data_IF_777640694331
#
_entry.id   IF_777640694331
#
_cell.length_a   1.000
_cell.length_b   1.000
_cell.length_c   1.000
_cell.angle_alpha   90.00
_cell.angle_beta   90.00
_cell.angle_gamma   90.00
#
_symmetry.space_group_name_H-M   'P 1'
#
loop_
_entity.id
_entity.type
_entity.pdbx_description
1 polymer ?
#
# COMPACT_ATOMS: atom_id res chain seq x y z
N UNK A 1 -26.32 -5.74 -18.97
CA UNK A 1 -26.04 -5.54 -18.68
C UNK A 1 -25.30 -4.86 -18.46
N UNK A 2 -24.89 -4.91 -18.50
CA UNK A 2 -24.71 -4.43 -18.71
C UNK A 2 -23.78 -3.85 -18.26
N UNK A 3 -24.24 -3.92 -17.94
CA UNK A 3 -22.66 -3.34 -18.07
C UNK A 3 -21.91 -3.54 -17.47
N UNK A 4 -21.66 -3.49 -17.17
CA UNK A 4 -21.60 -4.25 -16.72
C UNK A 4 -20.60 -4.00 -17.24
N UNK A 5 -20.57 -3.99 -17.89
CA UNK A 5 -19.59 -4.68 -18.62
C UNK A 5 -18.20 -3.96 -18.58
N UNK A 6 -18.09 -2.82 -17.90
CA UNK A 6 -17.26 -2.10 -18.40
C UNK A 6 -16.95 -2.15 -16.66
N UNK A 7 -16.33 -3.24 -16.03
CA UNK A 7 -15.53 -3.07 -15.18
C UNK A 7 -14.82 -3.13 -15.54
N UNK A 8 -14.30 -2.32 -14.32
CA UNK A 8 -12.78 -1.70 -14.66
C UNK A 8 -11.95 -2.96 -13.81
N UNK A 9 -11.06 -3.13 -13.66
CA UNK A 9 -10.05 -4.19 -12.57
C UNK A 9 -9.73 -3.30 -11.59
N UNK A 10 -10.07 -4.01 -10.67
CA UNK A 10 -9.73 -3.86 -9.09
C UNK A 10 -7.97 -3.35 -9.04
N UNK A 11 -8.10 -2.90 -7.90
CA UNK A 11 -6.71 -2.33 -7.57
C UNK A 11 -6.12 -3.38 -6.99
N UNK A 12 -4.70 -3.57 -7.06
CA UNK A 12 -4.82 -4.70 -6.86
C UNK A 12 -3.91 -4.26 -5.92
N UNK A 13 -3.31 -4.69 -4.68
CA UNK A 13 -3.33 -4.45 -3.25
C UNK A 13 -2.47 -5.30 -2.38
N UNK A 14 -0.98 -5.27 -1.89
CA UNK A 14 -0.25 -6.01 -1.34
C UNK A 14 0.18 -4.90 -0.23
N UNK A 15 -0.42 -6.14 0.87
CA UNK A 15 -0.09 -5.67 2.64
C UNK A 15 1.38 -5.79 3.50
N UNK A 16 1.56 -5.01 3.36
CA UNK A 16 3.51 -5.32 4.08
C UNK A 16 2.80 -4.53 5.60
N UNK A 17 2.92 -5.58 6.71
CA UNK A 17 2.52 -5.65 8.27
C UNK A 17 3.23 -6.60 8.37
N UNK A 18 4.01 -6.27 10.14
CA UNK A 18 4.62 -7.93 10.74
C UNK A 18 3.60 -7.92 11.64
N UNK A 19 2.46 -7.01 12.28
CA UNK A 19 1.65 -7.03 13.10
C UNK A 19 0.08 -8.33 12.16
N UNK A 20 0.25 -9.43 12.40
CA UNK A 20 -1.04 -10.48 11.91
C UNK A 20 -2.58 -9.56 11.49
N UNK A 21 -2.38 -9.72 13.08
CA UNK A 21 -3.92 -9.45 13.69
C UNK A 21 -4.04 -7.93 12.64
N UNK A 22 -3.51 -6.92 12.73
CA UNK A 22 -3.74 -5.83 11.99
C UNK A 22 -3.83 -5.94 10.69
N UNK A 23 -2.52 -6.70 9.72
CA UNK A 23 -3.09 -6.77 8.64
C UNK A 23 -4.23 -7.37 8.16
N UNK A 24 -4.54 -8.51 9.22
CA UNK A 24 -5.89 -9.04 8.88
C UNK A 24 -7.00 -8.09 8.47
N UNK A 25 -7.02 -7.33 9.39
CA UNK A 25 -8.18 -6.43 9.93
C UNK A 25 -8.28 -5.09 8.56
N UNK A 26 -6.93 -5.45 8.20
CA UNK A 26 -6.96 -4.10 7.08
C UNK A 26 -7.51 -5.11 5.45
N UNK A 27 -6.58 -6.31 5.44
CA UNK A 27 -7.74 -7.14 4.84
C UNK A 27 -9.00 -7.27 4.51
N UNK A 28 -9.69 -7.47 5.72
CA UNK A 28 -11.00 -7.59 5.59
C UNK A 28 -11.43 -5.97 5.44
N UNK A 29 -10.89 -4.91 5.80
CA UNK A 29 -11.42 -3.23 5.41
C UNK A 29 -11.31 -3.67 3.97
N UNK A 30 -10.49 -4.16 3.22
CA UNK A 30 -10.57 -3.68 1.95
C UNK A 30 -11.23 -4.53 0.61
N UNK A 31 -11.34 -6.46 1.52
CA UNK A 31 -11.99 -6.71 0.91
C UNK A 31 -13.84 -6.37 0.81
N UNK A 32 -13.93 -6.04 1.82
CA UNK A 32 -15.73 -5.17 1.57
C UNK A 32 -15.71 -3.98 0.26
N UNK A 33 -14.60 -3.37 -0.34
CA UNK A 33 -15.04 -2.96 -1.72
C UNK A 33 -14.70 -3.58 -2.52
N UNK A 34 -15.28 -3.57 -3.82
CA UNK A 34 -15.45 -4.39 -5.27
C UNK A 34 -14.09 -3.35 -6.15
N UNK A 35 -13.74 -2.09 -5.40
CA UNK A 35 -12.24 -1.57 -6.31
C UNK A 35 -11.67 -2.44 -6.28
N UNK A 36 -11.12 -3.45 -5.33
CA UNK A 36 -9.84 -3.64 -4.58
C UNK A 36 -9.83 -5.01 -4.09
N UNK A 37 -8.35 -5.14 -4.84
CA UNK A 37 -8.28 -6.93 -4.34
C UNK A 37 -7.00 -7.51 -3.78
N UNK A 38 -7.23 -7.49 -2.52
CA UNK A 38 -5.42 -7.84 -1.87
C UNK A 38 -5.04 -9.29 -2.60
N UNK A 39 -4.03 -8.80 -2.94
CA UNK A 39 -3.20 -9.61 -3.85
C UNK A 39 -2.11 -10.61 -2.69
N UNK A 40 -2.03 -10.19 -1.50
CA UNK A 40 -0.79 -10.67 -0.75
C UNK A 40 -0.71 -10.45 0.32
N UNK A 41 0.42 -10.62 1.68
CA UNK A 41 0.55 -9.84 2.63
C UNK A 41 1.89 -10.43 3.42
N UNK A 42 3.07 -9.43 3.01
CA UNK A 42 4.47 -9.70 3.84
C UNK A 42 4.51 -9.12 4.85
N UNK A 43 5.24 -10.03 6.07
CA UNK A 43 5.51 -9.64 7.17
C UNK A 43 6.70 -9.06 7.47
N UNK A 44 7.33 -8.97 6.86
CA UNK A 44 8.60 -7.71 6.88
C UNK A 44 9.28 -7.35 5.68
N UNK A 45 9.56 -6.02 5.60
CA UNK A 45 10.28 -5.30 4.22
C UNK A 45 11.00 -6.13 3.28
N UNK A 46 11.44 -7.00 3.63
CA UNK A 46 12.41 -7.76 2.76
C UNK A 46 11.62 -9.00 1.97
N UNK A 47 10.55 -9.45 2.63
CA UNK A 47 9.29 -10.21 2.18
C UNK A 47 8.23 -9.28 1.38
N UNK A 48 8.06 -8.00 1.71
CA UNK A 48 7.49 -6.69 1.05
C UNK A 48 7.98 -6.43 -0.40
N UNK A 49 9.48 -6.52 -0.66
CA UNK A 49 10.17 -6.45 -1.54
C UNK A 49 10.09 -7.42 -2.32
N UNK A 50 10.18 -8.37 -1.99
CA UNK A 50 10.27 -9.72 -3.05
C UNK A 50 8.59 -10.28 -3.59
N UNK A 51 7.08 -9.94 -2.68
CA UNK A 51 6.66 -10.28 -3.35
C UNK A 51 6.06 -9.14 -4.00
N UNK A 52 6.59 -7.97 -3.71
CA UNK A 52 6.20 -6.87 -5.06
C UNK A 52 6.65 -6.92 -6.36
N UNK A 53 7.80 -7.55 -5.89
CA UNK A 53 8.50 -7.59 -7.61
C UNK A 53 8.01 -8.87 -8.22
N UNK A 54 7.34 -10.09 -7.35
CA UNK A 54 6.77 -11.26 -8.13
C UNK A 54 5.25 -11.27 -8.46
N UNK A 55 4.82 -9.96 -7.65
CA UNK A 55 3.18 -10.15 -7.57
C UNK A 55 2.56 -8.64 -8.62
N UNK A 56 3.19 -7.65 -8.75
CA UNK A 56 3.07 -6.26 -9.50
C UNK A 56 2.07 -6.14 -8.60
N UNK A 57 2.06 -5.83 -7.90
CA UNK A 57 0.97 -5.02 -7.07
C UNK A 57 0.24 -3.26 -7.60
N UNK A 58 -0.68 -2.89 -7.82
CA UNK A 58 -0.79 -1.61 -7.83
C UNK A 58 -0.32 -0.90 -6.62
N UNK A 59 -0.58 -0.94 -5.61
CA UNK A 59 -0.30 -0.41 -4.61
C UNK A 59 0.11 -1.17 -3.35
N UNK A 60 1.34 -1.11 -2.61
CA UNK A 60 1.37 -1.46 -1.46
C UNK A 60 1.39 -0.75 -0.10
N UNK A 61 0.59 -1.00 0.39
CA UNK A 61 0.20 -0.68 1.99
C UNK A 61 1.21 -0.97 3.08
N UNK A 62 2.38 -0.20 2.80
CA UNK A 62 3.67 -0.14 3.76
C UNK A 62 3.54 0.34 5.63
N UNK A 63 3.62 -0.69 5.93
CA UNK A 63 3.62 -0.54 7.80
C UNK A 63 4.82 0.44 7.97
N UNK A 64 5.39 1.00 8.49
CA UNK A 64 6.86 2.16 8.81
C UNK A 64 7.62 0.99 9.45
N UNK A 65 6.96 0.59 10.66
CA UNK A 65 7.92 -0.34 11.77
C UNK A 65 7.97 -1.73 11.04
N UNK A 66 9.09 -2.12 10.43
CA UNK A 66 8.94 -3.37 9.89
C UNK A 66 10.82 -4.21 10.66
N UNK A 67 10.63 -5.28 11.17
CA UNK A 67 11.81 -5.91 11.41
C UNK A 67 12.46 -6.08 9.39
N UNK A 68 13.55 -6.53 10.08
CA UNK A 68 14.36 -7.21 9.00
C UNK A 68 15.35 -5.61 7.97
N UNK A 69 13.78 -5.69 7.12
CA UNK A 69 14.15 -4.18 6.46
C UNK A 69 13.05 -3.31 6.62
N UNK A 70 13.44 -1.98 7.40
CA UNK A 70 11.75 -1.18 7.54
C UNK A 70 11.52 -1.11 6.17
N UNK A 71 10.01 -0.03 6.52
CA UNK A 71 9.32 0.13 5.80
C UNK A 71 10.18 1.26 4.88
N UNK A 72 10.53 2.53 5.14
CA UNK A 72 11.41 3.61 4.21
C UNK A 72 12.06 2.62 3.37
N UNK A 73 12.96 1.92 3.55
CA UNK A 73 14.12 1.14 3.03
C UNK A 73 13.67 0.33 1.87
N UNK A 74 12.02 -0.46 2.08
CA UNK A 74 11.65 -1.51 1.27
C UNK A 74 11.16 -0.45 0.47
N UNK A 75 10.19 0.79 0.51
CA UNK A 75 9.83 1.51 -0.51
C UNK A 75 10.91 1.77 -1.41
N UNK A 76 11.80 2.28 -1.03
CA UNK A 76 13.17 2.64 -1.85
C UNK A 76 13.38 1.90 -2.73
N UNK A 77 13.30 0.53 -2.23
CA UNK A 77 13.79 -0.78 -3.26
C UNK A 77 12.81 -0.86 -4.25
N UNK A 78 11.64 -1.12 -3.64
CA UNK A 78 10.39 -1.27 -4.66
C UNK A 78 10.38 -0.24 -5.86
N UNK A 79 10.67 1.48 -5.33
CA UNK A 79 10.30 2.08 -6.11
C UNK A 79 11.27 2.09 -7.05
N UNK A 80 12.47 1.64 -6.66
CA UNK A 80 13.68 1.98 -8.00
C UNK A 80 13.59 0.99 -8.77
N UNK A 81 13.11 -0.70 -8.29
CA UNK A 81 12.74 -1.62 -9.33
C UNK A 81 11.70 -1.41 -10.29
N UNK A 82 10.73 -0.67 -9.78
CA UNK A 82 9.38 -0.52 -10.45
C UNK A 82 8.45 0.76 -10.23
N UNK A 83 8.86 1.87 -11.38
CA UNK A 83 8.46 3.21 -10.82
C UNK A 83 6.92 3.16 -10.72
N UNK A 84 5.89 1.80 -11.29
CA UNK A 84 4.48 2.04 -11.38
C UNK A 84 3.91 1.65 -10.26
N UNK A 85 4.73 0.64 -9.16
CA UNK A 85 3.73 0.23 -7.77
C UNK A 85 4.47 2.18 -6.92
N UNK A 86 2.85 1.95 -6.94
CA UNK A 86 2.84 2.72 -5.79
C UNK A 86 3.00 2.28 -4.61
N UNK A 87 3.48 3.31 -3.30
CA UNK A 87 3.43 2.86 -2.35
C UNK A 87 2.82 4.17 -1.25
N UNK A 88 1.65 3.30 -0.26
CA UNK A 88 1.35 3.97 0.78
C UNK A 88 2.00 4.08 1.67
N UNK A 89 2.71 4.71 2.85
CA UNK A 89 3.09 4.45 4.02
C UNK A 89 2.04 4.53 5.30
N UNK A 90 1.68 3.47 6.14
CA UNK A 90 0.75 3.35 7.05
C UNK A 90 1.79 3.82 8.25
N UNK A 91 1.52 4.52 8.95
CA UNK A 91 2.22 5.49 10.39
C UNK A 91 1.25 5.72 11.60
N UNK A 92 2.09 5.19 12.43
CA UNK A 92 1.42 6.20 14.14
C UNK A 92 1.05 7.71 14.00
N UNK A 93 2.24 7.85 13.32
CA UNK A 93 2.21 9.36 13.65
C UNK A 93 2.06 10.73 12.10
N UNK A 94 1.87 11.28 12.43
CA UNK A 94 1.67 12.27 11.18
C UNK A 94 3.28 13.33 11.27
N UNK A 95 4.05 13.29 12.38
CA UNK A 95 5.22 14.29 12.31
C UNK A 95 5.68 14.21 10.93
N UNK A 96 6.03 15.51 11.02
CA UNK A 96 7.08 16.11 9.49
C UNK A 96 8.49 15.45 9.67
N UNK A 97 8.82 15.16 10.25
CA UNK A 97 9.98 14.04 10.08
C UNK A 97 9.87 12.69 9.39
N UNK A 98 8.24 12.36 9.90
CA UNK A 98 7.85 10.76 9.42
C UNK A 98 7.60 11.31 7.55
N UNK A 99 6.84 12.04 7.83
CA UNK A 99 6.30 12.53 6.53
C UNK A 99 7.40 12.91 5.45
N UNK A 100 8.28 13.47 5.78
CA UNK A 100 8.96 13.69 4.85
C UNK A 100 10.07 12.70 4.60
N UNK A 101 10.19 11.69 5.58
CA UNK A 101 11.20 10.15 5.24
C UNK A 101 10.07 9.88 4.34
N UNK A 102 8.68 9.27 4.31
CA UNK A 102 8.05 8.87 3.49
C UNK A 102 8.49 9.29 2.02
N UNK A 103 8.16 10.51 1.90
CA UNK A 103 8.25 11.21 1.04
C UNK A 103 9.52 11.31 0.36
N UNK A 104 10.89 11.29 1.12
CA UNK A 104 12.37 10.88 0.47
C UNK A 104 12.34 9.35 -0.03
N UNK A 105 11.63 8.88 0.85
CA UNK A 105 11.72 7.04 0.33
C UNK A 105 10.79 7.00 -1.16
N UNK A 106 10.03 7.55 -1.47
CA UNK A 106 9.34 7.71 -2.89
C UNK A 106 8.23 7.34 -2.71
N UNK A 107 7.85 6.99 -1.27
CA UNK A 107 6.00 7.01 -1.32
C UNK A 107 5.41 7.96 -1.92
N UNK A 108 3.84 7.69 -2.55
CA UNK A 108 3.19 7.84 -3.22
C UNK A 108 2.51 8.92 -2.07
N UNK A 109 2.23 8.34 -1.19
CA UNK A 109 0.98 9.70 0.14
C UNK A 109 1.78 8.61 1.31
N UNK A 110 0.80 8.50 2.28
CA UNK A 110 0.94 8.10 3.42
C UNK A 110 -0.67 8.05 4.35
N UNK A 111 -1.06 7.29 5.35
CA UNK A 111 -2.07 7.61 5.97
C UNK A 111 -1.86 6.83 7.34
N UNK A 112 -2.38 7.82 8.95
CA UNK A 112 -1.98 7.73 9.51
C UNK A 112 -3.03 6.49 10.29
N UNK A 113 -2.57 5.62 11.07
CA UNK A 113 -3.16 4.14 10.95
C UNK A 113 -4.60 4.62 12.17
N UNK A 114 -4.77 5.33 12.86
CA UNK A 114 -5.84 6.40 12.97
C UNK A 114 -7.24 6.42 12.53
N UNK A 115 -6.77 6.90 10.66
CA UNK A 115 -7.90 7.05 9.98
C UNK A 115 -8.13 6.24 9.18
N UNK A 116 -6.98 5.21 8.95
CA UNK A 116 -7.37 4.05 7.84
C UNK A 116 -8.79 3.85 7.72
N UNK A 117 -10.29 3.43 8.42
CA UNK A 117 -11.39 2.90 8.47
C UNK A 117 -12.13 4.57 7.66
N UNK A 118 -11.69 5.79 7.77
CA UNK A 118 -11.85 6.80 6.94
C UNK A 118 -11.55 7.25 5.76
N UNK A 119 -10.60 7.25 5.34
CA UNK A 119 -9.11 7.67 4.18
C UNK A 119 -8.37 6.35 3.54
N UNK A 120 -8.63 5.41 4.08
CA UNK A 120 -7.60 4.66 3.20
C UNK A 120 -8.14 4.38 2.11
N UNK A 121 -9.24 3.63 1.88
CA UNK A 121 -9.84 3.43 0.47
C UNK A 121 -9.84 4.76 -0.27
N UNK A 122 -9.91 5.86 -0.17
CA UNK A 122 -9.84 6.81 -1.00
C UNK A 122 -8.77 7.25 -1.63
N UNK A 123 -7.32 6.64 -0.53
CA UNK A 123 -6.79 7.04 -0.64
C UNK A 123 -5.66 6.06 -1.91
N UNK A 124 -6.48 5.02 -1.57
CA UNK A 124 -5.51 4.14 -2.80
C UNK A 124 -5.93 4.23 -3.94
N UNK A 125 -7.30 4.50 -4.05
CA UNK A 125 -8.18 4.72 -5.42
C UNK A 125 -7.41 6.32 -5.86
N UNK A 126 -7.40 7.23 -4.79
CA UNK A 126 -6.32 8.56 -5.78
C UNK A 126 -5.26 8.22 -5.81
N UNK A 127 -4.37 7.67 -5.31
CA UNK A 127 -3.07 7.57 -5.84
C UNK A 127 -2.96 7.06 -6.79
N UNK A 128 -3.50 5.72 -7.59
CA UNK A 128 -3.78 4.96 -8.57
C UNK A 128 -4.42 5.72 -9.89
N UNK A 129 -5.19 6.46 -9.27
CA UNK A 129 -5.84 7.52 -10.49
C UNK A 129 -4.71 8.83 -11.00
N UNK A 130 -3.89 8.95 -10.51
CA UNK A 130 -3.04 9.82 -10.72
C UNK A 130 -2.04 9.56 -11.13
N UNK A 131 -1.39 8.25 -11.63
CA UNK A 131 -1.20 7.60 -12.75
C UNK A 131 -1.39 7.86 -14.32
N UNK A 132 -2.71 7.68 -14.13
CA UNK A 132 -3.33 8.18 -15.66
C UNK A 132 -3.12 9.11 -15.97
N UNK A 133 -2.74 9.11 -17.42
CA UNK A 133 -1.93 10.36 -18.29
C UNK A 133 -2.99 11.70 -18.37
#
# INVERSE_FOLDING_TARGET
MPGRAKKTKPVRVLIADDHRLFAQALEAILAADERIEVVGQASDGSEAVELARTLGPDVVLMDVSMPVLDGFEATREIRAASGDTNVLMLTGSNSRADVDRSREAGASGYVTKDRIASELVAAIVEVTRRRLP
#
